data_IF_974047882667
#
_entry.id   IF_974047882667
#
_cell.length_a   1.000
_cell.length_b   1.000
_cell.length_c   1.000
_cell.angle_alpha   90.00
_cell.angle_beta   90.00
_cell.angle_gamma   90.00
#
_symmetry.space_group_name_H-M   'P 1'
#
loop_
_entity.id
_entity.type
_entity.pdbx_description
1 polymer ?
#
# COMPACT_ATOMS: atom_id res chain seq x y z
N UNK A 1 3.14 -6.43 3.26
CA UNK A 1 4.52 -6.89 3.81
C UNK A 1 5.46 -8.11 3.30
N UNK A 2 4.71 -8.47 1.97
CA UNK A 2 5.72 -9.06 1.15
C UNK A 2 6.61 -8.34 0.18
N UNK A 3 5.35 -7.20 -0.28
CA UNK A 3 6.59 -6.26 -1.24
C UNK A 3 7.10 -5.67 -0.73
N UNK A 4 7.05 -5.24 0.59
CA UNK A 4 8.45 -4.49 1.05
C UNK A 4 9.95 -5.36 1.50
N UNK A 5 9.26 -6.41 1.68
CA UNK A 5 10.68 -7.63 1.41
C UNK A 5 11.07 -7.84 0.20
N UNK A 6 9.99 -7.85 -1.18
CA UNK A 6 10.74 -7.81 -2.60
C UNK A 6 11.85 -7.15 -2.87
N UNK A 7 10.74 -5.74 -2.90
CA UNK A 7 11.39 -4.27 -3.57
C UNK A 7 13.26 -4.03 -2.40
N UNK A 8 12.97 -4.82 -1.20
CA UNK A 8 14.35 -4.46 -0.64
C UNK A 8 15.39 -5.55 -0.53
N UNK A 9 14.96 -6.82 -0.69
CA UNK A 9 16.34 -8.14 -0.61
C UNK A 9 15.99 -9.02 -1.85
N UNK A 10 15.20 -8.80 -2.69
CA UNK A 10 15.32 -9.69 -4.07
C UNK A 10 15.33 -8.83 -4.85
N UNK A 11 14.83 -7.36 -5.58
CA UNK A 11 15.00 -6.59 -6.50
C UNK A 11 16.48 -5.69 -6.38
N UNK A 12 17.03 -5.77 -7.64
CA UNK A 12 18.20 -5.07 -7.74
C UNK A 12 17.63 -3.22 -7.88
N UNK A 13 18.52 -2.63 -6.79
CA UNK A 13 18.30 -1.18 -6.70
C UNK A 13 17.78 -0.19 -8.18
N UNK A 14 19.04 -0.74 -8.86
CA UNK A 14 19.05 -0.45 -10.38
C UNK A 14 18.25 -0.22 -11.04
N UNK A 15 17.55 -1.79 -11.57
CA UNK A 15 17.20 -2.47 -12.60
C UNK A 15 15.95 -3.30 -12.50
N UNK A 16 15.54 -3.19 -10.61
CA UNK A 16 14.39 -3.71 -10.53
C UNK A 16 13.87 -5.35 -10.92
N UNK A 17 15.28 -6.47 -10.94
CA UNK A 17 15.21 -7.36 -11.66
C UNK A 17 15.22 -8.43 -9.93
N UNK A 18 14.63 -9.24 -10.09
CA UNK A 18 14.85 -10.40 -8.36
C UNK A 18 16.20 -11.02 -9.06
N UNK A 19 16.77 -10.98 -10.31
CA UNK A 19 18.04 -12.00 -10.04
C UNK A 19 19.46 -11.31 -9.41
N UNK A 20 19.01 -11.47 -7.83
CA UNK A 20 20.18 -10.89 -7.10
C UNK A 20 20.29 -11.96 -5.96
N UNK A 21 22.32 -11.84 -6.05
CA UNK A 21 23.00 -13.31 -4.93
C UNK A 21 23.39 -12.24 -4.03
N UNK A 22 23.14 -12.90 -3.04
CA UNK A 22 23.66 -12.13 -1.31
C UNK A 22 25.20 -12.53 -0.84
N UNK A 23 25.73 -11.64 -0.82
CA UNK A 23 26.93 -11.85 0.16
C UNK A 23 27.28 -11.80 1.46
N UNK A 24 27.59 -12.40 2.17
CA UNK A 24 27.16 -12.36 4.08
C UNK A 24 28.71 -12.78 3.58
N UNK A 25 29.34 -11.17 4.32
CA UNK A 25 31.01 -11.08 5.06
C UNK A 25 30.64 -10.82 6.25
N UNK A 26 30.53 -12.23 7.53
CA UNK A 26 30.46 -12.46 8.65
C UNK A 26 31.63 -11.41 10.11
N UNK A 27 32.71 -11.20 9.20
CA UNK A 27 33.78 -10.87 9.90
C UNK A 27 33.41 -9.19 9.69
N UNK A 28 32.74 -8.61 8.99
CA UNK A 28 32.92 -7.23 8.46
C UNK A 28 31.22 -7.11 9.26
N UNK A 29 30.51 -7.99 9.33
CA UNK A 29 29.22 -7.56 9.48
C UNK A 29 28.57 -6.85 8.90
N UNK A 30 28.79 -7.41 7.47
CA UNK A 30 27.86 -6.46 5.94
C UNK A 30 27.43 -7.78 5.05
N UNK A 31 26.41 -7.13 4.68
CA UNK A 31 25.85 -8.13 3.60
C UNK A 31 25.82 -7.11 2.27
N UNK A 32 26.55 -7.21 1.18
CA UNK A 32 26.18 -7.30 -0.02
C UNK A 32 25.43 -7.92 -0.71
N UNK A 33 24.93 -7.15 -1.91
CA UNK A 33 23.97 -7.67 -2.67
C UNK A 33 25.06 -8.04 -4.55
N UNK A 34 24.48 -8.36 -4.99
CA UNK A 34 25.08 -8.54 -6.69
C UNK A 34 24.13 -9.11 -7.84
N UNK A 35 23.81 -8.38 -8.67
CA UNK A 35 22.82 -8.56 -9.68
C UNK A 35 23.14 -9.37 -10.72
N UNK A 36 22.65 -10.10 -11.32
CA UNK A 36 23.08 -10.87 -12.15
C UNK A 36 22.95 -10.44 -13.41
N UNK A 37 21.66 -9.40 -13.95
CA UNK A 37 21.60 -8.42 -14.79
C UNK A 37 22.16 -7.77 -15.68
N UNK A 38 22.44 -6.32 -14.27
CA UNK A 38 22.89 -5.64 -14.40
C UNK A 38 24.24 -5.38 -13.99
N UNK A 39 24.68 -6.37 -13.27
CA UNK A 39 25.75 -6.67 -12.46
C UNK A 39 26.33 -5.57 -11.53
N UNK A 40 25.65 -4.68 -11.03
CA UNK A 40 25.39 -3.88 -9.87
C UNK A 40 25.72 -4.48 -8.95
N UNK A 41 26.50 -4.18 -7.78
CA UNK A 41 27.60 -4.76 -6.36
C UNK A 41 27.14 -3.74 -5.33
N UNK A 42 26.13 -3.74 -4.54
CA UNK A 42 26.18 -2.74 -3.61
C UNK A 42 26.19 -3.45 -1.94
N UNK A 43 26.12 -2.48 -0.95
CA UNK A 43 25.79 -3.03 0.67
C UNK A 43 24.56 -2.45 0.74
N UNK A 44 23.39 -3.91 1.41
CA UNK A 44 22.45 -3.68 2.09
C UNK A 44 22.28 -3.06 3.75
N UNK A 45 21.16 -1.81 3.29
CA UNK A 45 21.50 -1.41 4.89
C UNK A 45 21.51 -2.19 6.03
N UNK A 46 22.39 -2.38 6.83
CA UNK A 46 22.28 -3.49 7.97
C UNK A 46 21.22 -2.70 9.36
N UNK A 47 20.65 -1.79 8.83
CA UNK A 47 20.00 -1.16 10.29
C UNK A 47 18.57 -2.31 10.24
N UNK A 48 17.92 -3.16 8.86
CA UNK A 48 16.96 -3.95 9.28
C UNK A 48 17.13 -5.36 10.25
N UNK A 49 15.95 -5.67 10.75
CA UNK A 49 16.07 -7.18 11.66
C UNK A 49 16.63 -8.12 10.81
N UNK A 50 15.90 -8.42 9.85
CA UNK A 50 16.26 -9.51 8.94
C UNK A 50 17.82 -9.87 8.27
N UNK A 51 18.68 -7.95 8.29
CA UNK A 51 20.20 -8.13 8.10
C UNK A 51 20.76 -8.76 9.62
N UNK A 52 20.24 -8.40 10.42
CA UNK A 52 20.27 -9.17 11.97
C UNK A 52 21.17 -10.81 11.79
N UNK A 53 19.42 -11.09 11.27
CA UNK A 53 18.94 -12.68 11.50
C UNK A 53 19.67 -13.41 10.36
N UNK A 54 20.45 -13.04 9.14
CA UNK A 54 21.04 -13.15 8.06
C UNK A 54 22.08 -13.29 8.67
N UNK A 55 22.87 -12.17 9.24
CA UNK A 55 24.10 -12.23 9.90
C UNK A 55 24.84 -13.34 10.84
N UNK A 56 23.22 -13.88 11.57
CA UNK A 56 23.55 -14.97 12.45
C UNK A 56 23.15 -16.54 12.04
N UNK A 57 22.95 -16.43 10.75
CA UNK A 57 22.27 -17.74 10.01
C UNK A 57 22.50 -17.45 8.56
N UNK A 58 23.89 -17.62 7.92
CA UNK A 58 24.51 -17.10 6.98
C UNK A 58 23.81 -18.42 5.85
N UNK A 59 23.33 -18.33 4.93
CA UNK A 59 23.25 -19.56 4.20
C UNK A 59 24.05 -19.75 3.20
N UNK A 60 24.04 -21.21 3.37
CA UNK A 60 24.88 -22.42 3.02
C UNK A 60 25.47 -22.17 2.24
N UNK A 61 25.48 -21.22 1.11
CA UNK A 61 26.81 -21.34 0.14
C UNK A 61 27.64 -20.60 0.07
N UNK A 62 28.22 -20.09 1.54
CA UNK A 62 29.57 -19.79 1.74
C UNK A 62 30.63 -20.06 1.29
N UNK A 63 30.99 -20.34 -0.02
CA UNK A 63 32.64 -21.13 0.02
C UNK A 63 33.61 -20.44 0.35
N UNK A 64 33.80 -21.04 1.72
CA UNK A 64 35.25 -20.87 2.02
C UNK A 64 35.63 -21.54 2.96
N UNK A 65 36.07 -23.12 2.15
CA UNK A 65 36.05 -24.13 3.01
C UNK A 65 37.99 -24.20 2.34
N UNK A 66 38.90 -23.99 2.85
CA UNK A 66 40.32 -25.25 2.87
C UNK A 66 40.55 -26.15 3.09
N UNK A 67 40.21 -26.80 2.21
CA UNK A 67 40.48 -28.33 2.03
C UNK A 67 41.83 -28.94 1.75
N UNK A 68 42.03 -29.18 2.95
CA UNK A 68 43.53 -30.07 2.81
C UNK A 68 43.16 -31.69 2.35
N UNK A 69 43.81 -31.83 1.02
CA UNK A 69 44.03 -33.26 0.65
C UNK A 69 44.86 -33.79 1.68
N UNK A 70 43.36 -34.92 1.94
CA UNK A 70 43.87 -36.80 2.55
C UNK A 70 44.40 -37.37 1.29
N UNK A 71 44.75 -38.55 1.78
CA UNK A 71 45.78 -38.77 0.27
C UNK A 71 45.25 -40.26 0.66
N UNK A 72 44.07 -40.87 -0.34
CA UNK A 72 43.73 -42.34 -0.44
C UNK A 72 44.61 -42.67 -1.61
N UNK A 73 45.54 -43.49 -2.13
CA UNK A 73 46.44 -43.91 -3.03
C UNK A 73 45.98 -45.33 -3.55
N UNK A 74 45.69 -45.66 -4.57
CA UNK A 74 46.10 -46.54 -5.28
C UNK A 74 45.12 -47.87 -5.55
N UNK A 75 44.69 -47.89 -6.80
CA UNK A 75 45.11 -49.45 -7.54
C UNK A 75 45.21 -48.91 -9.05
N UNK A 76 45.84 -49.08 -9.52
CA UNK A 76 45.98 -48.87 -11.16
C UNK A 76 46.15 -50.19 -12.12
N UNK A 77 45.76 -49.70 -13.02
CA UNK A 77 46.12 -50.67 -14.58
C UNK A 77 45.25 -50.97 -15.03
N UNK A 78 44.89 -50.72 -16.37
CA UNK A 78 44.26 -51.35 -17.71
C UNK A 78 44.23 -50.32 -18.49
N UNK A 79 44.87 -50.55 -20.10
CA UNK A 79 44.67 -49.69 -21.11
C UNK A 79 44.28 -50.49 -22.18
N UNK A 80 44.34 -49.24 -23.51
CA UNK A 80 43.77 -49.62 -24.66
C UNK A 80 42.28 -49.90 -25.38
N UNK A 81 42.16 -48.94 -26.06
CA UNK A 81 41.62 -48.29 -27.56
C UNK A 81 40.28 -49.42 -28.16
N UNK A 82 39.97 -48.47 -28.61
CA UNK A 82 39.33 -48.78 -30.06
C UNK A 82 37.86 -49.38 -30.73
N UNK A 83 36.91 -47.95 -30.73
CA UNK A 83 36.58 -48.34 -32.52
C UNK A 83 35.36 -49.44 -32.21
N UNK A 84 34.08 -48.86 -32.74
CA UNK A 84 33.68 -49.44 -34.14
C UNK A 84 32.04 -49.99 -34.23
N UNK A 85 31.31 -49.29 -34.30
CA UNK A 85 30.22 -49.38 -34.82
C UNK A 85 29.04 -50.58 -35.03
N UNK A 86 27.64 -49.96 -35.71
CA UNK A 86 26.71 -50.59 -36.72
C UNK A 86 25.71 -51.52 -36.28
N UNK A 87 24.44 -51.81 -36.04
CA UNK A 87 23.45 -51.64 -37.19
C UNK A 87 22.54 -51.23 -36.29
N UNK A 88 21.20 -50.53 -37.14
CA UNK A 88 20.44 -50.08 -38.21
C UNK A 88 19.84 -51.24 -38.44
N UNK A 89 18.31 -50.54 -38.72
CA UNK A 89 17.13 -50.66 -39.47
C UNK A 89 16.15 -49.69 -39.41
N UNK A 90 15.18 -48.83 -40.24
CA UNK A 90 14.92 -48.64 -41.63
C UNK A 90 14.48 -47.45 -42.07
N UNK A 91 15.19 -46.81 -42.60
CA UNK A 91 14.40 -45.64 -43.76
C UNK A 91 12.97 -45.81 -44.35
N UNK A 92 12.96 -44.99 -45.20
CA UNK A 92 13.29 -43.18 -45.43
C UNK A 92 11.84 -41.72 -46.07
N UNK A 93 12.13 -40.82 -46.18
CA UNK A 93 11.06 -39.96 -46.88
C UNK A 93 11.79 -39.82 -48.43
N UNK A 94 10.88 -39.36 -48.82
CA UNK A 94 11.30 -39.18 -50.40
C UNK A 94 11.30 -37.36 -50.57
N UNK A 95 11.67 -37.24 -51.73
CA UNK A 95 12.42 -35.75 -52.32
C UNK A 95 11.01 -35.48 -53.30
N UNK A 96 11.52 -34.02 -53.59
CA UNK A 96 10.71 -33.50 -54.88
C UNK A 96 11.00 -33.23 -56.28
N UNK A 97 9.74 -33.14 -57.06
CA UNK A 97 9.88 -32.69 -58.55
C UNK A 97 9.70 -31.84 -58.84
N UNK A 98 10.37 -31.01 -59.73
CA UNK A 98 10.06 -30.18 -60.61
C UNK A 98 9.50 -28.92 -60.97
N UNK A 99 10.22 -28.19 -61.45
CA UNK A 99 9.79 -26.67 -62.43
C UNK A 99 8.87 -27.07 -63.11
N UNK A 100 8.30 -25.92 -62.87
CA UNK A 100 6.90 -25.48 -64.16
C UNK A 100 7.04 -24.10 -64.69
N UNK A 101 7.66 -23.21 -65.28
CA UNK A 101 7.85 -21.78 -65.75
C UNK A 101 6.42 -21.50 -65.92
N UNK A 102 6.37 -19.97 -65.40
CA UNK A 102 5.27 -19.26 -65.60
C UNK A 102 4.48 -18.48 -66.63
N UNK A 103 3.42 -18.36 -67.18
CA UNK A 103 3.22 -18.30 -67.89
C UNK A 103 2.51 -16.65 -67.96
N UNK A 104 3.34 -15.28 -68.98
CA UNK A 104 2.99 -14.27 -69.08
C UNK A 104 1.17 -14.06 -68.90
N UNK A 105 1.13 -12.90 -68.54
CA UNK A 105 0.15 -11.75 -68.31
C UNK A 105 -0.13 -10.94 -67.22
N UNK A 106 -0.75 -10.06 -67.41
CA UNK A 106 -0.72 -8.47 -67.24
C UNK A 106 -0.22 -7.87 -65.97
N UNK A 107 0.24 -6.66 -65.40
CA UNK A 107 0.75 -6.53 -64.67
C UNK A 107 -0.65 -5.37 -64.47
N UNK A 108 -1.49 -5.67 -63.61
CA UNK A 108 -2.58 -4.16 -63.61
C UNK A 108 -1.65 -4.07 -61.94
N UNK A 109 -1.23 -3.06 -61.76
CA UNK A 109 -0.38 -2.60 -60.29
C UNK A 109 -1.85 -1.88 -59.88
N UNK A 110 -2.67 -2.65 -58.73
CA UNK A 110 -3.45 -1.97 -57.87
C UNK A 110 -2.36 -2.00 -56.68
N UNK A 111 -1.81 -1.24 -56.57
CA UNK A 111 -0.71 -0.90 -55.21
C UNK A 111 -2.09 -0.53 -54.37
N UNK A 112 -2.33 -2.47 -53.52
CA UNK A 112 -3.31 -1.74 -52.44
C UNK A 112 -2.35 -1.44 -51.41
N UNK A 113 -2.12 0.02 -51.49
CA UNK A 113 -1.58 0.72 -50.25
C UNK A 113 -2.11 1.01 -49.12
N UNK A 114 -1.48 -0.54 -48.14
CA UNK A 114 -1.06 -0.44 -46.73
C UNK A 114 -0.22 0.49 -46.39
N UNK A 115 -0.56 1.81 -46.52
CA UNK A 115 0.17 2.38 -46.22
C UNK A 115 -0.10 3.33 -45.37
N UNK A 116 -0.41 3.42 -44.10
CA UNK A 116 -0.64 3.89 -42.87
C UNK A 116 -0.74 5.81 -42.93
N UNK A 117 -1.55 6.34 -43.77
CA UNK A 117 -1.20 7.66 -43.70
C UNK A 117 -0.38 8.37 -42.57
N UNK A 118 0.80 8.79 -43.24
CA UNK A 118 1.98 9.10 -42.73
C UNK A 118 2.23 10.84 -42.72
N UNK A 119 0.85 11.23 -42.62
CA UNK A 119 0.89 12.65 -42.93
C UNK A 119 1.07 13.17 -41.81
N UNK A 120 1.79 14.49 -41.82
CA UNK A 120 2.27 14.74 -40.20
C UNK A 120 1.37 15.22 -39.25
N UNK A 121 -0.23 15.39 -39.64
CA UNK A 121 -1.36 15.64 -38.89
C UNK A 121 -2.04 14.12 -38.64
N UNK A 122 -1.67 13.10 -39.18
CA UNK A 122 -2.35 11.41 -39.09
C UNK A 122 -1.27 11.14 -37.54
N UNK A 123 -0.11 11.30 -37.79
CA UNK A 123 1.07 11.04 -36.97
C UNK A 123 1.04 12.22 -35.51
N UNK A 124 0.60 13.10 -35.72
CA UNK A 124 0.21 13.96 -34.57
C UNK A 124 -0.82 13.32 -33.86
N UNK A 125 -2.29 13.51 -34.50
CA UNK A 125 -3.49 13.08 -33.96
C UNK A 125 -3.07 11.93 -33.31
N UNK A 126 -2.74 10.53 -33.61
CA UNK A 126 -1.99 9.41 -33.28
C UNK A 126 -1.01 9.80 -31.90
N UNK A 127 0.05 10.19 -32.00
CA UNK A 127 0.54 10.86 -30.62
C UNK A 127 -0.07 11.87 -29.77
N UNK A 128 -1.47 12.41 -30.19
CA UNK A 128 -2.53 12.85 -29.57
C UNK A 128 -3.23 11.96 -28.89
N UNK A 129 -3.51 11.29 -29.76
CA UNK A 129 -4.69 10.26 -28.82
C UNK A 129 -4.36 9.47 -28.10
N UNK A 130 -2.57 8.67 -28.33
CA UNK A 130 -1.72 7.68 -27.59
C UNK A 130 -1.12 8.93 -26.28
N UNK A 131 -0.84 10.19 -25.90
CA UNK A 131 -0.76 10.62 -25.22
C UNK A 131 -1.91 11.14 -24.16
N UNK A 132 -2.88 11.38 -24.64
CA UNK A 132 -4.36 11.55 -23.62
C UNK A 132 -4.51 10.58 -23.22
N UNK A 133 -4.16 9.03 -23.95
CA UNK A 133 -5.12 7.76 -23.18
C UNK A 133 -3.18 7.11 -22.25
N UNK A 134 -1.87 8.04 -22.78
CA UNK A 134 -1.13 7.94 -21.90
C UNK A 134 -1.31 8.27 -20.44
N UNK A 135 -1.91 10.12 -20.42
CA UNK A 135 -2.38 10.74 -19.56
C UNK A 135 -3.24 10.17 -18.42
N UNK A 136 -3.56 9.44 -18.93
CA UNK A 136 -4.73 8.62 -18.54
C UNK A 136 -4.53 7.43 -17.35
N UNK A 137 -3.19 7.02 -18.41
CA UNK A 137 -2.24 5.81 -17.36
C UNK A 137 -1.18 6.51 -16.50
N UNK A 138 -0.89 7.75 -16.69
CA UNK A 138 0.38 8.25 -15.86
C UNK A 138 -0.19 8.83 -14.77
N UNK A 139 -0.61 8.31 -13.95
CA UNK A 139 -0.28 9.21 -12.14
C UNK A 139 -1.78 10.71 -12.32
N UNK A 140 -3.33 10.27 -11.98
CA UNK A 140 -3.81 11.27 -12.07
C UNK A 140 -3.28 12.57 -11.09
N UNK A 141 -3.81 13.65 -11.48
CA UNK A 141 -3.12 14.98 -11.16
C UNK A 141 -3.48 15.72 -9.59
N UNK A 142 -4.66 14.51 -9.31
CA UNK A 142 -5.05 13.97 -8.10
C UNK A 142 -4.14 13.96 -6.80
N UNK A 143 -3.13 12.90 -7.05
CA UNK A 143 -2.29 12.30 -6.23
C UNK A 143 -0.94 13.32 -6.33
N UNK A 144 -0.32 14.02 -6.83
CA UNK A 144 0.88 15.15 -6.59
C UNK A 144 -0.01 16.44 -5.59
N UNK A 145 -1.35 16.46 -5.54
CA UNK A 145 -1.85 17.00 -4.68
C UNK A 145 -1.81 16.89 -3.07
N UNK A 146 -1.73 17.42 -2.17
CA UNK A 146 -1.59 17.52 -0.68
C UNK A 146 -2.42 16.49 -0.17
N UNK A 147 -2.08 15.96 0.84
CA UNK A 147 -3.10 15.30 1.54
C UNK A 147 -4.56 16.19 1.88
N UNK A 148 -4.91 17.05 2.27
CA UNK A 148 -5.88 17.69 2.56
C UNK A 148 -6.86 18.45 1.57
N UNK A 149 -6.29 18.72 0.14
CA UNK A 149 -6.73 18.68 -0.80
C UNK A 149 -7.50 17.67 -1.57
N UNK A 150 -6.46 16.33 -1.16
CA UNK A 150 -7.38 15.41 -1.82
C UNK A 150 -8.06 14.63 -0.82
N UNK A 151 -8.32 14.86 0.30
CA UNK A 151 -9.46 14.88 1.60
C UNK A 151 -10.81 15.23 0.82
N UNK A 152 -10.36 17.05 0.84
CA UNK A 152 -11.57 17.64 0.31
C UNK A 152 -12.03 17.18 -1.49
N UNK A 153 -11.32 16.94 -1.73
CA UNK A 153 -12.06 16.90 -3.21
C UNK A 153 -13.01 15.19 -2.82
N UNK A 154 -12.45 14.62 -1.97
CA UNK A 154 -13.65 12.96 -1.57
C UNK A 154 -14.83 13.92 -1.00
N UNK A 155 -14.03 14.73 0.17
CA UNK A 155 -15.92 15.75 0.79
C UNK A 155 -16.58 15.96 -0.45
N UNK A 156 -16.11 16.88 -1.00
CA UNK A 156 -17.27 17.52 -2.54
C UNK A 156 -17.98 16.53 -3.16
N UNK A 157 -17.13 15.11 -3.33
CA UNK A 157 -17.73 14.06 -4.08
C UNK A 157 -18.94 13.36 -3.20
N UNK A 158 -18.62 12.92 -1.67
CA UNK A 158 -19.73 13.09 -0.80
C UNK A 158 -20.87 13.80 -0.97
N UNK A 159 -20.29 15.29 -1.08
CA UNK A 159 -21.44 16.19 -0.46
C UNK A 159 -22.27 16.15 -1.68
N UNK A 160 -22.07 16.09 -3.16
CA UNK A 160 -22.64 15.95 -4.53
C UNK A 160 -23.51 14.42 -4.60
N UNK A 161 -22.95 13.60 -4.28
CA UNK A 161 -23.53 11.87 -4.51
C UNK A 161 -25.02 12.32 -3.09
N UNK A 162 -24.56 13.03 -2.00
CA UNK A 162 -25.40 13.56 -1.06
C UNK A 162 -26.85 14.56 -1.72
N UNK A 163 -26.76 15.06 -2.39
CA UNK A 163 -27.13 16.04 -2.85
C UNK A 163 -27.95 15.76 -3.83
N UNK A 164 -27.17 14.70 -4.71
CA UNK A 164 -28.05 13.93 -5.60
C UNK A 164 -29.21 13.18 -5.41
N UNK A 165 -29.23 12.45 -4.00
CA UNK A 165 -29.93 11.80 -3.52
C UNK A 165 -29.72 9.99 -3.77
N UNK A 166 -28.27 9.88 -4.44
CA UNK A 166 -27.68 8.73 -4.57
C UNK A 166 -26.96 8.36 -3.85
N UNK A 167 -26.68 8.89 -2.58
CA UNK A 167 -26.00 7.81 -1.96
C UNK A 167 -25.78 7.07 -1.11
N UNK A 168 -27.50 6.33 -1.08
CA UNK A 168 -27.47 5.14 -0.49
C UNK A 168 -26.94 3.45 -1.14
N UNK A 169 -27.12 4.27 -2.38
CA UNK A 169 -26.52 3.18 -3.43
C UNK A 169 -24.70 3.14 -4.05
N UNK A 170 -24.59 4.71 -3.71
CA UNK A 170 -23.08 4.54 -3.99
C UNK A 170 -21.75 4.09 -3.10
N UNK A 171 -22.24 3.85 -2.37
CA UNK A 171 -20.96 2.44 -1.30
C UNK A 171 -19.79 2.18 -1.88
N UNK A 172 -19.94 1.75 -3.03
CA UNK A 172 -18.60 1.44 -3.63
C UNK A 172 -17.82 2.65 -4.61
N UNK A 173 -18.76 3.37 -5.22
CA UNK A 173 -18.46 4.55 -5.40
C UNK A 173 -17.67 5.23 -4.78
N UNK A 174 -17.82 5.85 -3.60
CA UNK A 174 -17.07 6.25 -2.83
C UNK A 174 -15.57 5.68 -1.92
N UNK A 175 -16.05 4.28 -2.36
CA UNK A 175 -14.35 3.61 -1.66
C UNK A 175 -13.54 3.72 -2.88
N UNK A 176 -14.14 3.19 -4.22
CA UNK A 176 -12.99 3.47 -5.00
C UNK A 176 -12.56 5.21 -4.92
N UNK A 177 -13.40 5.96 -4.95
CA UNK A 177 -12.66 7.20 -5.77
C UNK A 177 -11.74 7.78 -3.78
N UNK A 178 -12.29 7.36 -2.73
CA UNK A 178 -11.61 6.79 -1.66
C UNK A 178 -9.79 6.57 -2.44
N UNK A 179 -9.89 5.10 -2.71
CA UNK A 179 -8.89 4.87 -3.46
C UNK A 179 -8.24 5.38 -4.07
N UNK A 180 -8.85 5.71 -5.15
CA UNK A 180 -8.41 6.71 -6.25
C UNK A 180 -7.47 8.05 -5.68
N UNK A 181 -8.07 8.40 -4.86
CA UNK A 181 -7.24 9.79 -4.12
C UNK A 181 -6.14 9.41 -3.11
N UNK A 182 -6.14 7.61 -2.49
CA UNK A 182 -4.81 7.20 -1.66
C UNK A 182 -5.16 8.28 -0.16
N UNK A 183 -6.10 8.31 0.13
CA UNK A 183 -7.49 8.62 1.52
C UNK A 183 -8.05 7.83 1.77
N UNK A 184 -8.18 6.61 1.75
CA UNK A 184 -9.03 5.08 1.71
C UNK A 184 -8.96 5.22 3.49
N UNK A 185 -7.87 5.50 4.52
CA UNK A 185 -8.05 5.58 6.13
C UNK A 185 -9.03 6.38 5.82
N UNK A 186 -9.10 7.73 5.25
CA UNK A 186 -9.58 9.22 5.74
C UNK A 186 -11.20 9.13 5.65
N UNK A 187 -11.79 8.08 4.88
CA UNK A 187 -13.03 8.09 4.27
C UNK A 187 -14.24 8.13 5.52
N UNK A 188 -14.03 7.26 6.57
CA UNK A 188 -15.26 7.27 7.70
C UNK A 188 -15.38 8.69 8.10
N UNK A 189 -14.04 9.37 8.32
CA UNK A 189 -13.74 10.83 8.86
C UNK A 189 -14.86 11.73 7.96
N UNK A 190 -14.80 11.88 6.38
CA UNK A 190 -15.35 12.39 5.50
C UNK A 190 -16.65 12.04 6.09
N UNK A 191 -17.15 10.73 5.91
CA UNK A 191 -18.75 10.13 5.67
C UNK A 191 -19.22 10.36 7.20
N UNK A 192 -18.83 10.50 8.08
CA UNK A 192 -19.49 11.22 9.49
C UNK A 192 -19.96 12.69 9.51
N UNK A 193 -18.89 13.62 8.56
CA UNK A 193 -19.12 14.95 8.54
C UNK A 193 -19.99 14.92 7.37
N UNK A 194 -20.45 14.63 6.57
CA UNK A 194 -21.46 14.54 5.77
C UNK A 194 -23.01 13.77 5.72
N UNK A 195 -22.73 12.45 6.15
CA UNK A 195 -23.98 11.92 6.92
C UNK A 195 -24.63 11.79 8.23
N UNK A 196 -23.83 11.98 9.52
CA UNK A 196 -24.17 12.47 10.33
C UNK A 196 -24.46 13.75 10.95
N UNK A 197 -25.35 13.66 11.89
CA UNK A 197 -26.40 14.83 12.64
C UNK A 197 -26.64 14.50 13.54
N UNK A 198 -27.67 14.78 14.46
CA UNK A 198 -28.12 14.52 16.04
C UNK A 198 -28.68 13.10 16.06
N UNK A 199 -28.81 13.04 14.67
CA UNK A 199 -29.89 11.59 14.82
C UNK A 199 -28.80 10.27 14.77
N UNK A 200 -27.37 10.35 14.47
CA UNK A 200 -26.31 9.51 14.20
C UNK A 200 -26.85 7.86 14.28
N UNK A 201 -27.97 7.96 16.08
CA UNK A 201 -28.11 6.31 15.84
C UNK A 201 -28.76 5.86 15.25
N UNK A 202 -29.98 6.58 13.93
CA UNK A 202 -30.40 6.40 13.05
C UNK A 202 -29.48 5.68 12.23
N UNK A 203 -28.55 7.00 11.94
CA UNK A 203 -27.46 6.89 10.68
C UNK A 203 -26.71 5.75 10.54
N UNK A 204 -26.03 5.18 11.64
CA UNK A 204 -25.29 4.16 11.68
C UNK A 204 -25.99 3.06 11.24
N UNK A 205 -27.05 2.89 11.42
CA UNK A 205 -28.12 1.97 11.29
C UNK A 205 -28.07 1.49 9.53
N UNK A 206 -28.66 2.88 9.04
CA UNK A 206 -28.96 3.60 7.17
C UNK A 206 -27.54 2.98 6.83
N UNK A 207 -26.59 4.02 7.12
CA UNK A 207 -25.35 4.08 6.38
C UNK A 207 -24.15 2.51 7.06
N UNK A 208 -25.00 1.51 7.96
CA UNK A 208 -23.69 0.52 8.13
C UNK A 208 -23.07 0.19 7.13
N UNK A 209 -23.43 -0.04 5.43
CA UNK A 209 -22.53 -0.81 4.79
C UNK A 209 -21.55 0.60 4.18
N UNK A 210 -21.86 1.09 4.16
CA UNK A 210 -20.76 2.67 3.29
C UNK A 210 -19.91 2.67 4.79
N UNK A 211 -19.73 2.75 6.11
CA UNK A 211 -18.84 3.04 6.97
C UNK A 211 -17.85 1.42 6.74
N UNK A 212 -18.63 0.02 7.01
CA UNK A 212 -18.20 -1.14 6.87
C UNK A 212 -16.86 -1.54 6.24
N UNK A 213 -17.20 -0.88 4.96
CA UNK A 213 -16.76 -0.82 3.78
C UNK A 213 -15.02 -0.25 3.98
N UNK A 214 -15.02 0.37 4.70
CA UNK A 214 -14.26 1.24 5.11
C UNK A 214 -13.23 0.50 6.12
N UNK A 215 -14.06 0.49 6.92
CA UNK A 215 -13.50 -0.28 8.87
C UNK A 215 -13.38 -1.48 8.40
N UNK A 216 -13.74 -2.39 7.83
CA UNK A 216 -13.45 -3.63 8.02
C UNK A 216 -12.16 -4.12 7.89
N UNK A 217 -11.14 -4.58 8.88
CA UNK A 217 -9.66 -5.17 9.29
C UNK A 217 -8.66 -3.81 8.45
N UNK A 218 -9.76 -2.33 9.32
CA UNK A 218 -8.47 -1.29 8.99
C UNK A 218 -8.74 -0.60 10.20
N UNK A 219 -7.68 -0.57 10.98
CA UNK A 219 -7.55 -0.21 12.61
C UNK A 219 -7.77 1.33 12.19
N UNK A 220 -7.02 1.75 11.00
CA UNK A 220 -6.75 3.33 10.63
C UNK A 220 -7.93 3.97 10.63
N UNK A 221 -8.58 3.14 10.10
CA UNK A 221 -9.93 3.66 9.27
C UNK A 221 -10.90 4.19 10.44
N UNK A 222 -10.80 2.75 11.11
CA UNK A 222 -12.01 2.72 12.47
C UNK A 222 -11.41 3.85 13.46
N UNK A 223 -10.06 4.30 13.73
CA UNK A 223 -9.65 5.73 14.26
C UNK A 223 -10.03 6.95 13.35
N UNK A 224 -9.99 6.86 12.59
CA UNK A 224 -10.79 7.96 11.57
C UNK A 224 -12.51 8.67 12.08
N UNK A 225 -13.24 7.05 12.23
CA UNK A 225 -14.43 7.15 12.58
C UNK A 225 -14.45 8.07 13.63
N UNK A 226 -13.52 7.15 15.18
CA UNK A 226 -13.59 7.63 16.33
C UNK A 226 -13.54 9.79 16.19
N UNK A 227 -12.68 9.58 15.25
CA UNK A 227 -12.37 11.39 15.12
C UNK A 227 -13.49 11.92 14.45
N UNK A 228 -14.16 11.17 13.85
CA UNK A 228 -15.16 11.94 13.08
C UNK A 228 -16.71 11.64 14.04
N UNK A 229 -16.31 10.78 14.61
CA UNK A 229 -17.34 11.04 16.03
C UNK A 229 -16.84 12.22 16.93
N UNK A 230 -15.95 12.27 17.44
CA UNK A 230 -15.53 13.40 18.72
C UNK A 230 -16.00 14.64 17.48
N UNK A 231 -16.07 15.35 16.01
CA UNK A 231 -16.39 16.04 15.62
C UNK A 231 -17.88 16.08 15.50
N UNK A 232 -18.61 15.16 15.53
CA UNK A 232 -20.15 15.18 15.33
C UNK A 232 -20.80 15.62 16.79
N UNK A 233 -20.03 14.95 17.89
CA UNK A 233 -20.22 15.45 19.27
C UNK A 233 -19.74 17.11 19.48
N UNK A 234 -19.17 17.79 18.66
CA UNK A 234 -18.35 18.94 19.29
C UNK A 234 -19.35 19.86 18.42
N UNK A 235 -20.23 19.42 17.34
CA UNK A 235 -21.38 20.11 16.41
C UNK A 235 -22.72 20.11 17.35
N UNK A 236 -22.87 19.13 18.26
CA UNK A 236 -24.15 18.61 18.73
C UNK A 236 -23.96 18.66 20.35
N UNK A 237 -23.20 19.25 20.67
CA UNK A 237 -22.81 18.59 22.10
C UNK A 237 -24.02 18.40 22.99
N UNK A 238 -24.85 19.14 23.19
CA UNK A 238 -26.03 19.36 24.49
C UNK A 238 -27.14 17.77 24.06
N UNK A 239 -27.07 17.33 22.88
CA UNK A 239 -27.61 16.24 22.25
C UNK A 239 -26.97 14.81 22.22
N UNK A 240 -25.96 15.09 21.92
CA UNK A 240 -25.06 13.80 21.71
C UNK A 240 -24.34 13.18 23.18
N UNK A 241 -23.38 14.37 23.91
CA UNK A 241 -22.79 13.98 25.02
C UNK A 241 -22.98 12.43 25.97
N UNK A 242 -24.71 12.72 26.13
CA UNK A 242 -25.09 11.68 27.01
C UNK A 242 -25.22 10.68 26.31
N UNK A 243 -25.21 10.45 24.83
CA UNK A 243 -25.37 9.03 24.08
C UNK A 243 -24.11 8.87 23.76
N UNK A 244 -22.64 8.88 23.81
CA UNK A 244 -21.43 8.82 23.43
C UNK A 244 -21.49 7.24 23.86
N UNK A 245 -21.69 6.62 25.22
CA UNK A 245 -21.75 4.96 25.40
C UNK A 245 -22.60 4.14 24.53
N UNK A 246 -23.85 4.97 24.39
CA UNK A 246 -24.58 3.87 23.15
C UNK A 246 -24.77 4.03 22.08
N UNK A 247 -23.97 5.12 21.34
CA UNK A 247 -23.81 5.09 20.19
C UNK A 247 -22.04 4.43 19.99
N UNK A 248 -21.55 4.42 20.90
CA UNK A 248 -20.14 3.33 20.50
C UNK A 248 -20.56 2.26 20.92
N UNK A 249 -21.33 1.34 21.55
CA UNK A 249 -22.27 0.22 21.36
C UNK A 249 -22.62 0.14 20.20
N UNK A 250 -23.39 1.31 19.50
CA UNK A 250 -24.40 0.54 18.12
C UNK A 250 -23.28 0.70 17.29
N UNK A 251 -22.16 1.30 17.00
CA UNK A 251 -21.10 0.92 16.11
C UNK A 251 -20.22 -0.21 16.48
N UNK A 252 -19.84 -0.65 17.76
CA UNK A 252 -19.20 -1.85 18.41
C UNK A 252 -20.66 -2.99 17.42
N UNK A 253 -21.58 -2.94 18.39
CA UNK A 253 -22.38 -3.99 17.64
C UNK A 253 -22.98 -3.82 16.06
N UNK A 254 -22.35 -2.83 15.21
CA UNK A 254 -22.51 -2.87 13.63
C UNK A 254 -21.44 -3.66 13.20
N UNK A 255 -19.94 -3.82 13.60
CA UNK A 255 -18.89 -4.21 13.17
C UNK A 255 -17.39 -3.26 12.90
N UNK A 256 -18.23 -1.91 13.22
CA UNK A 256 -17.73 -0.37 12.41
C UNK A 256 -16.12 -0.32 13.55
N UNK A 257 -16.20 -0.51 14.89
CA UNK A 257 -15.01 -0.26 15.43
C UNK A 257 -15.24 -1.68 16.33
N UNK A 258 -13.43 -2.06 16.55
CA UNK A 258 -12.89 -3.54 17.28
C UNK A 258 -12.43 -2.88 18.44
N UNK A 259 -13.04 -3.66 19.44
CA UNK A 259 -12.40 -3.44 21.10
C UNK A 259 -11.35 -2.63 21.16
N UNK A 260 -10.59 -3.54 20.68
CA UNK A 260 -8.25 -2.79 20.48
C UNK A 260 -8.60 -1.35 20.57
N UNK A 261 -9.13 -1.08 19.23
CA UNK A 261 -9.47 0.31 18.74
C UNK A 261 -10.26 1.87 19.78
N UNK A 262 -11.09 0.83 20.19
CA UNK A 262 -11.83 1.81 20.66
C UNK A 262 -11.05 1.78 22.47
N UNK A 263 -10.18 0.88 22.78
CA UNK A 263 -9.52 1.11 24.17
C UNK A 263 -8.39 1.76 23.74
N UNK A 264 -7.35 1.59 22.91
CA UNK A 264 -6.43 2.26 22.28
C UNK A 264 -6.80 3.92 21.87
N UNK A 265 -8.09 4.15 21.74
CA UNK A 265 -8.41 5.44 21.94
C UNK A 265 -8.77 6.17 23.11
N UNK A 266 -9.45 5.37 24.26
CA UNK A 266 -9.84 5.82 24.94
C UNK A 266 -8.58 6.19 26.24
N UNK A 267 -7.81 6.03 26.10
CA UNK A 267 -6.35 5.87 26.73
C UNK A 267 -5.44 7.24 26.14
N UNK A 268 -5.50 6.99 24.56
CA UNK A 268 -4.67 8.52 24.53
C UNK A 268 -5.73 9.48 24.28
N UNK A 269 -6.32 11.16 24.70
CA UNK A 269 -6.46 12.36 24.34
C UNK A 269 -5.83 12.97 23.37
N UNK A 270 -6.92 12.69 22.08
CA UNK A 270 -6.31 13.99 20.90
C UNK A 270 -6.62 15.23 21.31
N UNK A 271 -5.95 16.33 20.82
CA UNK A 271 -6.02 17.41 20.98
C UNK A 271 -6.41 17.89 19.00
N UNK A 272 -6.52 16.85 18.51
CA UNK A 272 -6.07 17.28 16.86
C UNK A 272 -7.42 18.02 15.97
N UNK A 273 -8.63 17.58 16.83
CA UNK A 273 -10.00 17.33 16.05
C UNK A 273 -10.69 18.15 17.08
N UNK A 274 -10.71 18.19 18.46
CA UNK A 274 -11.61 18.99 18.89
C UNK A 274 -11.11 19.31 20.36
N UNK A 275 -11.51 20.33 20.84
CA UNK A 275 -11.03 21.16 22.08
C UNK A 275 -10.06 20.23 23.51
N UNK A 276 -9.41 20.10 23.77
CA UNK A 276 -9.52 19.06 25.00
C UNK A 276 -9.90 18.97 26.24
N UNK A 277 -11.00 19.64 26.19
CA UNK A 277 -11.93 19.96 27.47
C UNK A 277 -12.52 18.83 27.00
N UNK A 278 -13.45 19.33 25.64
CA UNK A 278 -14.23 18.55 24.89
C UNK A 278 -13.90 17.01 24.81
N UNK A 279 -12.34 16.79 24.32
CA UNK A 279 -11.92 15.53 24.35
C UNK A 279 -11.96 14.45 25.30
N UNK A 280 -11.52 15.46 26.60
CA UNK A 280 -11.52 14.23 27.62
C UNK A 280 -13.44 14.71 27.98
N UNK A 281 -14.14 14.82 28.34
CA UNK A 281 -15.67 14.61 27.97
C UNK A 281 -16.12 13.87 27.48
N UNK A 282 -15.79 13.81 26.08
CA UNK A 282 -16.31 12.56 25.51
C UNK A 282 -15.68 11.18 25.90
N UNK A 283 -14.34 11.79 27.24
CA UNK A 283 -13.66 10.28 27.02
C UNK A 283 -14.75 9.63 28.46
N UNK A 284 -14.85 10.57 29.37
CA UNK A 284 -15.54 10.07 30.52
C UNK A 284 -16.51 9.76 30.56
N UNK A 285 -17.38 10.57 29.79
CA UNK A 285 -18.68 9.69 28.97
C UNK A 285 -18.83 8.40 28.56
N UNK A 286 -17.31 8.07 27.47
CA UNK A 286 -17.03 6.76 27.35
C UNK A 286 -17.05 5.77 28.23
N UNK A 287 -16.47 6.10 29.36
CA UNK A 287 -15.75 5.04 30.25
C UNK A 287 -17.25 3.88 30.93
N UNK A 288 -18.28 3.94 31.06
CA UNK A 288 -19.03 2.92 30.81
C UNK A 288 -19.05 1.87 30.49
N UNK A 289 -19.02 2.49 29.11
CA UNK A 289 -18.77 1.89 28.02
C UNK A 289 -17.06 0.97 27.60
N UNK A 290 -16.29 1.05 27.70
CA UNK A 290 -15.01 0.60 27.96
C UNK A 290 -14.93 0.18 28.96
N UNK A 291 -15.46 0.18 30.39
CA UNK A 291 -15.36 -0.53 31.77
C UNK A 291 -16.00 -1.97 31.16
N UNK A 292 -17.12 -1.68 30.34
CA UNK A 292 -18.23 -3.19 29.93
C UNK A 292 -17.44 -4.04 28.44
N UNK A 293 -16.17 -3.53 28.11
CA UNK A 293 -15.47 -3.82 27.14
C UNK A 293 -14.58 -4.88 27.73
N UNK A 294 -13.56 -3.98 28.67
CA UNK A 294 -12.52 -4.60 29.34
C UNK A 294 -13.43 -5.73 30.10
N UNK A 295 -14.12 -5.49 31.21
CA UNK A 295 -14.93 -6.79 31.71
C UNK A 295 -15.22 -7.83 31.11
N UNK A 296 -15.36 -7.82 29.83
CA UNK A 296 -15.62 -8.90 28.96
C UNK A 296 -14.59 -9.33 28.10
N UNK A 297 -13.38 -8.63 28.89
CA UNK A 297 -11.85 -9.19 28.09
C UNK A 297 -10.92 -10.23 28.98
N UNK A 298 -11.54 -10.45 29.60
CA UNK A 298 -10.56 -11.42 30.80
C UNK A 298 -9.62 -12.54 30.24
N UNK A 299 -10.33 -13.27 28.80
CA UNK A 299 -9.47 -13.95 28.14
C UNK A 299 -9.24 -13.80 26.61
N UNK A 300 -7.56 -12.61 27.17
CA UNK A 300 -6.71 -12.69 25.90
C UNK A 300 -6.16 -11.26 26.05
N UNK A 301 -4.88 -10.99 26.34
CA UNK A 301 -4.23 -9.82 26.06
C UNK A 301 -2.92 -10.19 25.23
N UNK A 302 -2.32 -9.15 24.44
CA UNK A 302 -1.39 -9.56 23.52
C UNK A 302 -1.03 -8.16 22.79
N UNK A 303 -0.58 -6.89 22.97
CA UNK A 303 -0.36 -5.64 22.86
C UNK A 303 0.75 -5.63 21.51
N UNK A 304 1.21 -5.35 19.91
CA UNK A 304 2.11 -4.73 19.69
C UNK A 304 1.86 -3.87 18.72
N UNK A 305 1.91 -2.75 19.05
CA UNK A 305 2.07 -1.46 17.96
C UNK A 305 3.04 -1.11 17.51
N UNK A 306 3.36 -0.80 16.09
CA UNK A 306 4.27 -0.81 15.32
C UNK A 306 3.60 0.16 14.26
N UNK A 307 3.50 1.09 14.06
CA UNK A 307 3.43 2.42 13.32
C UNK A 307 3.91 3.70 13.55
N UNK A 308 5.03 3.92 12.46
CA UNK A 308 6.16 4.34 12.92
C UNK A 308 5.85 5.65 11.41
N UNK A 309 4.44 5.64 10.76
CA UNK A 309 3.80 6.89 9.94
C UNK A 309 4.05 8.03 10.34
N UNK A 310 4.64 9.31 10.28
CA UNK A 310 4.12 10.40 10.05
C UNK A 310 2.81 10.66 10.45
N UNK A 311 2.11 10.87 11.30
CA UNK A 311 0.81 11.70 11.07
C UNK A 311 0.24 13.13 10.87
N UNK A 312 0.42 13.15 9.05
CA UNK A 312 -0.49 14.27 8.51
C UNK A 312 -1.32 15.33 9.14
N UNK A 313 -1.42 15.88 9.93
CA UNK A 313 -2.74 16.90 10.48
C UNK A 313 -3.71 17.00 9.05
N UNK A 314 -5.45 16.89 9.30
CA UNK A 314 -6.04 17.39 8.68
C UNK A 314 -6.63 17.63 10.49
N UNK A 315 -6.41 18.91 10.18
CA UNK A 315 -6.80 20.04 11.69
C UNK A 315 -8.56 20.72 10.71
N UNK A 316 -9.70 20.64 10.57
CA UNK A 316 -10.98 20.78 10.60
C UNK A 316 -11.25 22.39 11.37
N UNK A 317 -11.36 23.66 10.92
CA UNK A 317 -11.67 24.66 10.92
C UNK A 317 -13.34 24.67 11.25
N UNK A 318 -13.74 25.29 12.47
CA UNK A 318 -14.90 25.13 12.75
C UNK A 318 -15.68 26.67 12.34
N UNK A 319 -15.56 27.91 11.23
CA UNK A 319 -15.59 28.64 11.43
C UNK A 319 -15.87 28.73 9.14
N UNK A 320 -15.12 27.95 8.84
CA UNK A 320 -15.06 27.95 7.40
C UNK A 320 -15.13 26.72 6.42
N UNK A 321 -16.31 27.08 5.20
CA UNK A 321 -16.82 26.50 4.53
C UNK A 321 -15.56 25.41 3.46
N UNK A 322 -13.93 25.46 3.96
CA UNK A 322 -12.96 24.89 3.88
C UNK A 322 -11.72 24.65 4.84
N UNK A 323 -11.44 23.35 5.12
CA UNK A 323 -10.09 23.25 5.84
C UNK A 323 -9.20 24.22 5.81
N UNK A 324 -8.49 24.77 6.62
CA UNK A 324 -7.37 26.05 6.82
C UNK A 324 -5.91 25.10 7.65
N UNK A 325 -5.07 24.88 6.69
CA UNK A 325 -3.26 24.54 7.42
C UNK A 325 -2.76 25.38 7.62
N UNK A 326 -2.25 25.39 9.02
CA UNK A 326 -1.23 26.45 9.71
C UNK A 326 -0.09 25.41 9.95
N UNK A 327 1.42 25.74 9.61
CA UNK A 327 2.45 24.86 9.68
C UNK A 327 3.07 25.30 11.35
N UNK A 328 3.07 24.61 11.97
CA UNK A 328 4.03 25.00 13.43
C UNK A 328 5.35 24.53 13.02
N UNK A 329 6.62 26.09 13.57
CA UNK A 329 7.45 25.66 12.79
C UNK A 329 8.01 25.03 14.09
N UNK A 330 8.86 23.71 14.24
CA UNK A 330 9.89 23.13 15.51
C UNK A 330 11.01 24.35 15.66
N UNK A 331 10.37 24.76 16.60
CA UNK A 331 11.73 25.30 17.74
C UNK A 331 12.43 24.72 18.53
N UNK A 332 13.31 23.44 17.76
CA UNK A 332 14.43 23.04 18.28
C UNK A 332 15.55 24.46 18.48
N UNK A 333 15.05 24.43 19.76
CA UNK A 333 16.37 25.28 20.49
C UNK A 333 15.96 24.99 22.23
N UNK A 334 16.87 23.73 22.55
CA UNK A 334 17.19 23.36 24.12
C UNK A 334 18.07 22.67 24.29
N UNK A 335 19.05 22.84 23.60
CA UNK A 335 20.78 22.36 23.81
C UNK A 335 20.66 22.37 25.74
N UNK A 336 20.64 21.61 26.16
CA UNK A 336 20.88 21.48 27.66
C UNK A 336 22.42 21.04 27.14
N UNK A 337 23.34 22.19 28.17
CA UNK A 337 24.80 22.19 28.41
C UNK A 337 24.60 21.07 29.41
N UNK A 338 25.64 20.36 29.48
CA UNK A 338 25.64 19.04 30.66
C UNK A 338 26.91 19.05 31.65
N UNK A 339 27.48 20.35 31.00
CA UNK A 339 28.51 20.94 32.01
C UNK A 339 28.87 21.38 33.09
N UNK A 340 27.83 21.57 33.84
CA UNK A 340 27.66 22.24 35.23
C UNK A 340 26.97 21.87 36.16
N UNK A 341 27.50 20.93 36.80
CA UNK A 341 27.57 20.72 38.26
C UNK A 341 28.67 19.94 38.91
#
# INVERSE_FOLDING_TARGET
MLDGFIKKFVLCPECENPETDLHVNPKKQTIGNSCKACGYRGMLDTHHKLCTFILKNPPENSDSGTGKKEKEKKNRKGKDKENGSVSNSETPPPAPPNEISPPPHPVEEEDDDWGEDTTEEAQRRRMDEISDHAKVLTLSDDLERTIEERVNILFDFVKKKKEEGIIDSSDKEIVAEAERLDVKAMGPLVLTEVLFNEKIREQIKKYRRHFLRFCHNNKKAQRYLLHGLECVVGMHHTQLISKIPHILKEMYDADLLEEEVIISWSEKASKKYVSKELAKEIRVKAEPFIKWLKEAEEESSGVEDDDEDENLEVVYSKTASVPKVEAVKSDKDDDIDIDAI
#
